data_IF_097016302698
#
_entry.id   IF_097016302698
#
_cell.length_a   1.000
_cell.length_b   1.000
_cell.length_c   1.000
_cell.angle_alpha   90.00
_cell.angle_beta   90.00
_cell.angle_gamma   90.00
#
_symmetry.space_group_name_H-M   'P 1'
#
loop_
_entity.id
_entity.type
_entity.pdbx_description
1 polymer ?
#
# COMPACT_ATOMS: atom_id res chain seq x y z
N UNK A 1 24.35 -10.29 -26.71
CA UNK A 1 23.72 -11.58 -26.04
C UNK A 1 22.83 -10.86 -25.14
N UNK A 2 23.14 -9.35 -23.91
CA UNK A 2 22.04 -9.47 -22.70
C UNK A 2 21.61 -8.55 -22.90
N UNK A 3 21.41 -8.10 -24.31
CA UNK A 3 19.68 -7.13 -24.50
C UNK A 3 19.31 -8.09 -24.92
N UNK A 4 19.16 -9.24 -25.36
CA UNK A 4 17.92 -10.01 -26.00
C UNK A 4 17.13 -10.67 -24.54
N UNK A 5 18.18 -11.01 -23.62
CA UNK A 5 17.74 -11.93 -22.22
C UNK A 5 17.05 -10.68 -21.17
N UNK A 6 17.25 -9.75 -21.48
CA UNK A 6 16.82 -8.38 -20.38
C UNK A 6 15.36 -8.51 -20.93
N UNK A 7 15.30 -8.11 -22.75
CA UNK A 7 14.14 -8.07 -23.64
C UNK A 7 12.87 -9.55 -22.85
N UNK A 8 13.48 -10.07 -23.13
CA UNK A 8 12.94 -11.29 -22.87
C UNK A 8 12.12 -11.58 -21.35
N UNK A 9 13.11 -11.19 -20.08
CA UNK A 9 12.25 -10.85 -18.86
C UNK A 9 11.55 -9.93 -18.52
N UNK A 10 11.80 -8.92 -19.29
CA UNK A 10 10.62 -7.27 -19.26
C UNK A 10 9.33 -7.62 -20.04
N UNK A 11 9.29 -8.59 -21.25
CA UNK A 11 7.91 -9.16 -21.71
C UNK A 11 7.18 -10.25 -20.88
N UNK A 12 8.00 -11.31 -20.25
CA UNK A 12 7.27 -12.21 -19.15
C UNK A 12 6.69 -11.11 -18.08
N UNK A 13 7.56 -10.31 -17.42
CA UNK A 13 6.83 -9.52 -16.31
C UNK A 13 6.18 -9.01 -16.68
N UNK A 14 5.79 -8.23 -17.88
CA UNK A 14 4.59 -7.24 -18.51
C UNK A 14 2.93 -8.45 -18.53
N UNK A 15 3.65 -9.97 -19.06
CA UNK A 15 2.46 -10.60 -19.19
C UNK A 15 1.77 -10.96 -17.99
N UNK A 16 2.67 -11.18 -16.85
CA UNK A 16 2.68 -11.30 -15.71
C UNK A 16 1.55 -10.55 -14.75
N UNK A 17 2.26 -8.97 -15.09
CA UNK A 17 1.50 -8.14 -14.52
C UNK A 17 0.33 -7.75 -15.08
N UNK A 18 0.22 -7.69 -16.16
CA UNK A 18 -1.29 -7.58 -17.71
C UNK A 18 -1.71 -8.88 -16.87
N UNK A 19 -1.88 -10.01 -16.31
CA UNK A 19 -2.43 -10.97 -15.63
C UNK A 19 -2.96 -11.11 -14.33
N UNK A 20 -2.18 -10.54 -13.78
CA UNK A 20 -2.51 -10.00 -12.01
C UNK A 20 -3.85 -8.96 -11.73
N UNK A 21 -3.28 -8.00 -12.90
CA UNK A 21 -4.51 -6.82 -13.17
C UNK A 21 -5.76 -7.53 -13.86
N UNK A 22 -6.09 -8.03 -14.39
CA UNK A 22 -7.42 -9.09 -15.19
C UNK A 22 -7.38 -9.56 -13.95
N UNK A 23 -6.73 -10.32 -13.11
CA UNK A 23 -7.19 -11.01 -11.79
C UNK A 23 -8.35 -10.18 -10.81
N UNK A 24 -7.61 -9.43 -10.74
CA UNK A 24 -7.69 -8.06 -9.90
C UNK A 24 -8.67 -7.03 -9.97
N UNK A 25 -8.72 -6.93 -11.07
CA UNK A 25 -9.61 -5.92 -12.04
C UNK A 25 -10.91 -5.38 -10.81
N UNK A 26 -11.56 -6.35 -11.15
CA UNK A 26 -12.83 -5.66 -9.46
C UNK A 26 -12.30 -5.74 -8.09
N UNK A 27 -11.38 -5.84 -7.63
CA UNK A 27 -10.63 -5.51 -6.48
C UNK A 27 -10.44 -4.25 -6.87
N UNK A 28 -9.45 -3.79 -7.78
CA UNK A 28 -8.95 -2.58 -8.25
C UNK A 28 -10.02 -1.45 -8.22
N UNK A 29 -11.36 -1.97 -8.58
CA UNK A 29 -12.42 -0.61 -9.06
C UNK A 29 -12.67 -0.33 -7.73
N UNK A 30 -12.99 -1.59 -6.74
CA UNK A 30 -13.61 -1.70 -5.45
C UNK A 30 -12.60 -1.03 -4.22
N UNK A 31 -11.39 -1.16 -4.52
CA UNK A 31 -10.50 -0.64 -3.61
C UNK A 31 -10.43 1.32 -4.11
N UNK A 32 -10.76 1.76 -5.51
CA UNK A 32 -10.39 2.88 -5.43
C UNK A 32 -11.46 3.99 -5.19
N UNK A 33 -13.36 3.06 -5.40
CA UNK A 33 -14.68 3.29 -5.20
C UNK A 33 -14.46 4.00 -3.46
N UNK A 34 -13.87 2.80 -2.52
CA UNK A 34 -13.76 2.97 -1.24
C UNK A 34 -12.84 4.17 -0.64
N UNK A 35 -11.66 4.28 -1.35
CA UNK A 35 -10.39 5.12 -1.12
C UNK A 35 -10.88 6.56 -1.60
N UNK A 36 -11.63 7.07 -2.31
CA UNK A 36 -12.20 7.90 -3.08
C UNK A 36 -13.23 8.38 -1.94
N UNK A 37 -14.61 7.46 -1.58
CA UNK A 37 -15.13 8.22 -0.86
C UNK A 37 -14.71 8.50 0.93
N UNK A 38 -13.97 7.82 1.21
CA UNK A 38 -13.03 7.78 2.13
C UNK A 38 -12.38 9.37 2.27
N UNK A 39 -11.67 9.72 1.07
CA UNK A 39 -11.35 10.57 1.00
C UNK A 39 -12.41 12.06 0.97
N UNK A 40 -13.57 11.82 0.17
CA UNK A 40 -14.58 12.64 0.28
C UNK A 40 -14.98 13.14 1.78
N UNK A 41 -15.43 11.69 2.19
CA UNK A 41 -15.66 12.46 3.78
C UNK A 41 -14.93 12.85 4.73
N UNK A 42 -13.84 12.77 4.39
CA UNK A 42 -12.63 13.59 5.11
C UNK A 42 -12.60 14.96 4.53
N UNK A 43 -13.07 15.15 3.76
CA UNK A 43 -12.56 16.30 3.04
C UNK A 43 -14.40 17.56 3.06
N UNK A 44 -14.99 16.43 3.28
CA UNK A 44 -16.50 17.21 3.49
C UNK A 44 -16.63 17.26 5.08
N UNK A 45 -15.57 17.44 5.99
CA UNK A 45 -15.74 16.98 7.30
C UNK A 45 -16.65 16.41 8.27
N UNK A 46 -17.15 15.37 7.83
CA UNK A 46 -18.20 14.52 7.81
C UNK A 46 -18.44 14.21 9.28
N UNK A 47 -17.82 13.89 9.76
CA UNK A 47 -17.32 13.03 11.23
C UNK A 47 -17.23 13.91 12.03
N UNK A 48 -17.23 15.25 11.81
CA UNK A 48 -16.74 16.19 13.18
C UNK A 48 -18.18 16.87 13.90
N UNK A 49 -17.90 17.05 15.13
CA UNK A 49 -16.54 16.63 15.76
C UNK A 49 -16.20 15.00 16.56
N UNK A 50 -17.36 14.44 16.19
CA UNK A 50 -18.10 12.74 17.39
C UNK A 50 -16.31 11.39 16.84
N UNK A 51 -16.00 11.76 15.51
CA UNK A 51 -14.85 11.32 14.79
C UNK A 51 -13.75 11.86 13.84
N UNK A 52 -12.78 11.74 14.19
CA UNK A 52 -11.72 12.50 13.18
C UNK A 52 -11.22 11.55 12.37
N UNK A 53 -11.67 11.59 11.24
CA UNK A 53 -11.24 10.55 9.94
C UNK A 53 -9.83 11.20 9.21
N UNK A 54 -9.21 11.47 9.86
CA UNK A 54 -7.51 11.69 9.79
C UNK A 54 -6.98 11.20 8.33
N UNK A 55 -6.21 11.84 7.68
CA UNK A 55 -5.40 11.36 6.33
C UNK A 55 -4.84 9.89 7.10
N UNK A 56 -4.28 9.49 7.75
CA UNK A 56 -3.36 8.71 8.30
C UNK A 56 -4.61 7.70 8.68
N UNK A 57 -5.69 8.03 8.91
CA UNK A 57 -6.64 6.48 9.69
C UNK A 57 -6.74 5.85 7.92
N UNK A 58 -7.63 6.75 6.95
CA UNK A 58 -7.64 6.82 5.45
C UNK A 58 -6.21 5.77 4.91
N UNK A 59 -5.75 6.08 5.39
CA UNK A 59 -4.25 5.58 4.58
C UNK A 59 -4.29 4.13 5.15
N UNK A 60 -4.33 4.01 6.83
CA UNK A 60 -4.57 2.49 7.64
C UNK A 60 -5.33 1.79 7.01
N UNK A 61 -6.79 2.66 6.83
CA UNK A 61 -7.55 1.59 6.08
C UNK A 61 -7.17 0.89 4.88
N UNK A 62 -6.89 1.78 3.70
CA UNK A 62 -5.96 1.49 2.65
C UNK A 62 -5.50 0.41 2.62
N UNK A 63 -4.80 0.38 3.50
CA UNK A 63 -3.60 -0.86 3.94
C UNK A 63 -3.95 -2.36 3.98
N UNK A 64 -5.08 -2.06 5.28
CA UNK A 64 -5.82 -3.23 4.99
C UNK A 64 -6.62 -3.91 4.34
N UNK A 65 -7.32 -2.72 3.11
CA UNK A 65 -8.24 -3.52 2.31
C UNK A 65 -7.63 -3.96 1.00
N UNK A 66 -6.15 -3.89 0.67
CA UNK A 66 -5.16 -4.18 0.15
C UNK A 66 -5.23 -5.78 0.22
N UNK A 67 -5.18 -6.19 1.17
CA UNK A 67 -4.80 -7.31 1.45
C UNK A 67 -6.46 -8.27 1.11
N UNK A 68 -7.06 -8.40 0.93
CA UNK A 68 -8.21 -8.92 0.53
C UNK A 68 -8.84 -8.71 -1.11
N UNK A 69 -8.16 -7.28 -1.11
CA UNK A 69 -8.98 -6.53 -2.48
C UNK A 69 -7.60 -6.57 -3.79
N UNK A 70 -7.01 -6.73 -2.95
CA UNK A 70 -5.49 -6.71 -4.26
C UNK A 70 -4.38 -7.97 -3.91
N UNK A 71 -4.69 -8.41 -2.79
CA UNK A 71 -4.16 -9.83 -2.82
C UNK A 71 -2.55 -9.58 -1.86
N UNK A 72 -2.81 -8.33 -1.30
CA UNK A 72 -1.34 -7.69 -0.66
C UNK A 72 -0.94 -8.91 0.17
N UNK A 73 0.46 -9.44 -0.09
CA UNK A 73 0.94 -10.14 1.12
C UNK A 73 1.99 -9.42 1.97
N UNK A 74 2.86 -10.26 3.08
CA UNK A 74 4.01 -9.74 3.70
C UNK A 74 5.19 -8.94 2.97
N UNK A 75 5.36 -9.34 1.98
CA UNK A 75 6.39 -8.80 1.08
C UNK A 75 5.85 -7.72 0.39
N UNK A 76 5.26 -7.52 -0.01
CA UNK A 76 4.22 -6.27 -0.70
C UNK A 76 4.32 -5.27 0.32
N UNK A 77 3.82 -5.44 1.56
CA UNK A 77 3.86 -4.55 2.74
C UNK A 77 5.26 -3.96 3.23
N UNK A 78 6.09 -4.83 3.83
CA UNK A 78 8.07 -4.44 3.21
C UNK A 78 8.04 -3.68 2.79
N UNK A 79 8.05 -4.07 1.07
CA UNK A 79 8.55 -3.27 0.50
C UNK A 79 7.98 -1.69 0.45
N UNK A 80 6.90 -1.48 0.73
CA UNK A 80 5.60 -0.51 0.84
C UNK A 80 6.75 0.28 1.88
N UNK A 81 6.70 -0.66 3.04
CA UNK A 81 7.25 0.45 4.19
C UNK A 81 8.51 0.68 3.75
N UNK A 82 9.70 0.33 3.25
CA UNK A 82 10.82 0.94 2.73
C UNK A 82 11.08 1.87 1.46
N UNK A 83 9.66 1.39 0.99
CA UNK A 83 9.56 3.10 -0.12
C UNK A 83 9.26 4.04 0.62
N UNK A 84 8.18 4.19 1.57
CA UNK A 84 8.18 5.12 2.65
C UNK A 84 8.66 5.78 3.47
N UNK A 85 9.84 4.58 4.28
CA UNK A 85 10.92 5.17 4.94
C UNK A 85 11.75 5.79 4.12
N UNK A 86 12.06 5.34 2.61
CA UNK A 86 13.35 6.28 1.67
C UNK A 86 12.30 7.88 1.50
N UNK A 87 11.61 7.70 0.65
CA UNK A 87 10.45 9.06 1.33
C UNK A 87 10.37 9.89 2.12
N UNK A 88 10.16 9.29 3.48
CA UNK A 88 10.37 10.19 4.57
C UNK A 88 11.88 10.80 4.83
N UNK A 89 12.70 10.44 4.57
CA UNK A 89 13.99 10.42 4.68
C UNK A 89 14.59 11.99 3.79
N UNK A 90 13.62 11.19 2.17
CA UNK A 90 13.61 12.76 1.43
C UNK A 90 12.98 13.70 1.61
N UNK A 91 12.20 13.90 2.09
CA UNK A 91 11.22 14.51 2.59
C UNK A 91 11.94 15.74 3.84
N UNK A 92 12.40 15.09 4.63
CA UNK A 92 12.99 15.51 5.87
C UNK A 92 13.91 16.17 5.14
N UNK A 93 15.06 15.82 4.51
CA UNK A 93 15.97 16.32 3.59
C UNK A 93 15.46 17.89 2.82
N UNK A 94 14.84 17.84 2.16
CA UNK A 94 14.18 18.71 1.24
C UNK A 94 13.24 19.92 2.45
N UNK A 95 13.75 19.17 3.52
CA UNK A 95 12.47 20.26 4.77
C UNK A 95 11.38 20.64 5.14
N UNK A 96 10.31 19.40 3.89
CA UNK A 96 8.85 19.05 4.60
C UNK A 96 8.52 18.77 5.11
N UNK A 97 8.69 19.24 6.32
CA UNK A 97 8.02 18.28 7.73
C UNK A 97 7.00 17.63 7.71
N UNK A 98 6.07 18.42 7.49
CA UNK A 98 4.79 17.66 7.79
C UNK A 98 4.00 16.57 7.34
N UNK A 99 4.88 16.80 5.37
CA UNK A 99 4.83 15.26 4.89
C UNK A 99 5.64 14.18 5.39
N UNK A 100 7.00 14.51 5.68
CA UNK A 100 7.87 13.57 6.67
C UNK A 100 7.74 13.12 7.64
N UNK A 101 6.92 13.47 8.65
CA UNK A 101 6.51 13.00 9.49
C UNK A 101 5.17 11.94 9.71
N UNK A 102 4.16 12.42 8.43
CA UNK A 102 3.29 11.91 7.94
C UNK A 102 3.72 10.30 7.31
N UNK A 103 4.16 10.52 6.33
CA UNK A 103 5.05 9.38 5.78
C UNK A 103 5.75 8.67 6.48
N UNK A 104 6.54 8.95 7.84
CA UNK A 104 6.92 8.72 8.74
C UNK A 104 6.06 6.94 9.32
N UNK A 105 4.54 7.66 9.63
CA UNK A 105 3.24 7.43 10.61
C UNK A 105 3.43 6.04 9.27
N UNK A 106 3.31 6.36 7.87
CA UNK A 106 2.94 5.12 6.89
C UNK A 106 3.51 4.36 6.64
N UNK A 107 5.23 4.39 7.30
CA UNK A 107 5.91 3.43 7.04
C UNK A 107 5.64 2.20 8.30
N UNK A 108 5.40 2.99 9.35
CA UNK A 108 5.24 2.14 10.71
C UNK A 108 3.91 1.88 10.30
N UNK A 109 3.38 1.90 9.78
CA UNK A 109 1.43 1.01 9.76
C UNK A 109 2.03 0.14 8.86
N UNK A 110 2.45 0.24 7.63
CA UNK A 110 2.90 -0.55 6.67
C UNK A 110 3.72 -1.82 7.05
N UNK A 111 4.64 -1.64 7.94
CA UNK A 111 5.49 -1.99 9.01
C UNK A 111 4.97 -3.60 9.78
N UNK A 112 3.92 -2.33 10.77
CA UNK A 112 3.34 -3.59 11.47
C UNK A 112 2.29 -4.33 10.66
N UNK A 113 1.76 -3.98 9.60
CA UNK A 113 0.58 -4.72 8.93
C UNK A 113 1.56 -6.38 8.24
N UNK A 114 2.85 -5.53 7.70
CA UNK A 114 3.59 -6.73 6.88
C UNK A 114 4.14 -7.80 8.13
N UNK A 115 4.58 -7.03 9.15
CA UNK A 115 4.80 -8.08 10.29
C UNK A 115 3.47 -9.15 10.67
N UNK A 116 2.26 -8.43 11.01
CA UNK A 116 1.14 -9.55 11.39
C UNK A 116 0.57 -10.37 10.19
N UNK A 117 0.80 -10.38 8.67
CA UNK A 117 1.16 -10.61 7.72
C UNK A 117 1.76 -11.93 7.66
N UNK A 118 3.13 -11.73 7.84
CA UNK A 118 4.07 -12.53 7.81
C UNK A 118 3.91 -13.40 9.01
N UNK A 119 3.82 -13.06 10.25
CA UNK A 119 3.03 -14.36 11.43
C UNK A 119 1.94 -15.36 10.72
N UNK A 120 0.71 -14.68 10.05
CA UNK A 120 -0.05 -15.13 9.65
C UNK A 120 0.11 -16.51 8.24
N UNK A 121 0.86 -15.67 7.76
CA UNK A 121 1.50 -16.72 6.66
C UNK A 121 2.45 -17.87 6.93
N UNK A 122 3.27 -17.81 7.82
CA UNK A 122 4.04 -18.42 8.86
C UNK A 122 3.67 -19.50 9.46
N UNK A 123 2.46 -19.86 9.87
CA UNK A 123 0.96 -20.15 10.71
C UNK A 123 0.72 -21.26 9.38
N UNK A 124 0.53 -20.20 8.65
CA UNK A 124 -0.61 -21.20 7.73
C UNK A 124 0.44 -22.09 6.85
N UNK A 125 2.21 -22.09 6.79
CA UNK A 125 2.25 -22.88 5.87
C UNK A 125 3.26 -23.99 6.99
N UNK A 126 2.52 -24.37 8.08
CA UNK A 126 2.92 -25.51 9.13
C UNK A 126 1.65 -26.06 9.37
N UNK A 127 0.94 -25.98 8.60
CA UNK A 127 -0.50 -27.24 8.59
C UNK A 127 -0.46 -27.37 6.77
#
# INVERSE_FOLDING_TARGET
MIRSYLFKLFNKKYDNLNQWAIDHLVGLFIFNIIMSLLVLLNTAEYFKPFFFLGINVIFFIGLILSIPLLGARSKSMFFISIIFLVFAIFLKILKIEIWAERTAVYTFQSLLIGVILLTRESINKHW
#
